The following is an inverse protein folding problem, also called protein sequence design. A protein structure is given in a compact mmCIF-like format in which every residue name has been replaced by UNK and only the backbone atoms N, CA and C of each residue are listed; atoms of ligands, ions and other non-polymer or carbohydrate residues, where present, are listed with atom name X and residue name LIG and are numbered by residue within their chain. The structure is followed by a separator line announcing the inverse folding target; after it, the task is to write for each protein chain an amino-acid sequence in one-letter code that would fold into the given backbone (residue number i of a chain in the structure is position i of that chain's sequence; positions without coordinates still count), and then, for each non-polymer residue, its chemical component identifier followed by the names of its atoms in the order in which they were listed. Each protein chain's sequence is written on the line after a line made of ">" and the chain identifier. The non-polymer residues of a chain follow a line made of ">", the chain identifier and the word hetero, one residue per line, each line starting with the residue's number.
data_IF_668314535136
#
_entry.id   IF_668314535136
#
_cell.length_a   1.000
_cell.length_b   1.000
_cell.length_c   1.000
_cell.angle_alpha   90.00
_cell.angle_beta   90.00
_cell.angle_gamma   90.00
#
_symmetry.space_group_name_H-M   'P 1'
#
loop_
_entity.id
_entity.type
_entity.pdbx_description
1 polymer ?
#
# COMPACT_ATOMS: atom_id res chain seq x y z
N UNK A 1 -7.43 6.99 -26.09
CA UNK A 1 -7.76 6.84 -24.40
C UNK A 1 -9.27 6.67 -25.33
N UNK A 2 -10.08 7.81 -25.90
CA UNK A 2 -11.10 7.72 -26.44
C UNK A 2 -11.66 6.88 -27.36
N UNK A 3 -11.40 6.35 -28.19
CA UNK A 3 -11.33 4.95 -29.02
C UNK A 3 -11.59 3.72 -28.58
N UNK A 4 -10.92 3.32 -27.08
CA UNK A 4 -10.59 2.51 -25.86
C UNK A 4 -11.57 2.49 -25.27
N UNK A 5 -12.50 4.04 -24.89
CA UNK A 5 -13.40 4.28 -23.92
C UNK A 5 -14.73 3.74 -24.94
N UNK A 6 -14.70 4.31 -26.06
CA UNK A 6 -16.03 3.54 -27.05
C UNK A 6 -16.39 2.28 -27.21
N UNK A 7 -15.61 1.34 -27.34
CA UNK A 7 -15.42 0.30 -27.57
C UNK A 7 -15.91 -0.44 -26.59
N UNK A 8 -15.44 0.11 -25.36
CA UNK A 8 -15.96 -0.79 -23.92
C UNK A 8 -17.15 0.09 -23.88
N UNK A 9 -17.90 1.29 -24.18
CA UNK A 9 -18.77 1.71 -23.61
C UNK A 9 -20.24 1.26 -24.55
N UNK A 10 -20.12 0.25 -26.31
CA UNK A 10 -20.54 0.12 -27.01
C UNK A 10 -21.26 -1.43 -26.09
N UNK A 11 -22.54 -1.24 -26.82
CA UNK A 11 -23.40 -2.83 -26.46
C UNK A 11 -23.10 -4.02 -26.81
N UNK A 12 -23.48 -5.44 -26.37
CA UNK A 12 -22.29 -6.85 -26.40
C UNK A 12 -23.28 -6.94 -27.53
N UNK A 13 -22.38 -7.11 -28.88
CA UNK A 13 -22.56 -7.81 -30.31
C UNK A 13 -23.11 -9.35 -30.24
N UNK A 14 -22.65 -9.70 -29.43
CA UNK A 14 -23.37 -11.59 -29.41
C UNK A 14 -24.38 -11.69 -28.87
N UNK A 15 -24.75 -10.47 -27.49
CA UNK A 15 -26.49 -10.33 -27.14
C UNK A 15 -27.09 -10.07 -28.43
N UNK A 16 -26.73 -8.89 -28.95
CA UNK A 16 -27.85 -8.40 -30.19
C UNK A 16 -27.71 -9.31 -31.19
N UNK A 17 -26.49 -10.09 -31.86
CA UNK A 17 -26.41 -11.31 -32.61
C UNK A 17 -27.81 -12.11 -32.30
N UNK A 18 -27.82 -12.35 -30.87
CA UNK A 18 -29.22 -13.07 -30.58
C UNK A 18 -30.27 -12.90 -30.30
N UNK A 19 -30.25 -11.65 -30.32
CA UNK A 19 -31.83 -11.00 -30.79
C UNK A 19 -32.35 -10.77 -29.45
N UNK A 20 -30.82 -10.53 -28.50
CA UNK A 20 -31.45 -9.99 -27.50
C UNK A 20 -31.37 -8.47 -27.08
N UNK A 21 -31.43 -7.49 -27.88
CA UNK A 21 -31.21 -6.36 -28.23
C UNK A 21 -32.48 -5.31 -27.33
N UNK A 22 -33.86 -5.90 -27.32
CA UNK A 22 -34.89 -5.50 -26.09
C UNK A 22 -34.80 -6.19 -25.06
N UNK A 23 -33.83 -7.25 -25.02
CA UNK A 23 -34.24 -7.87 -23.35
C UNK A 23 -33.20 -7.80 -22.64
N UNK A 24 -33.40 -7.96 -21.38
CA UNK A 24 -32.73 -7.74 -19.87
C UNK A 24 -31.75 -8.86 -20.14
N UNK A 25 -30.18 -8.31 -19.56
CA UNK A 25 -29.20 -9.53 -19.57
C UNK A 25 -29.95 -10.22 -18.24
N UNK A 26 -28.70 -11.24 -17.69
CA UNK A 26 -28.94 -12.37 -16.45
C UNK A 26 -28.29 -10.71 -15.30
N UNK A 27 -27.66 -9.43 -15.21
CA UNK A 27 -27.38 -8.32 -14.42
C UNK A 27 -28.13 -7.48 -14.94
N UNK A 28 -29.57 -7.71 -15.60
CA UNK A 28 -30.27 -6.35 -15.26
C UNK A 28 -30.16 -5.43 -15.90
N UNK A 29 -29.18 -5.60 -16.73
CA UNK A 29 -29.15 -4.62 -18.25
C UNK A 29 -30.15 -4.16 -19.70
N UNK A 30 -30.84 -3.32 -20.30
CA UNK A 30 -31.65 -3.64 -21.34
C UNK A 30 -30.93 -2.02 -21.90
N UNK A 31 -30.34 -2.51 -23.41
CA UNK A 31 -29.92 -3.43 -24.14
C UNK A 31 -29.05 -4.40 -23.11
N UNK A 32 -28.39 -5.50 -22.98
CA UNK A 32 -27.52 -6.05 -23.23
C UNK A 32 -25.93 -5.04 -23.27
N UNK A 33 -25.35 -4.60 -21.79
CA UNK A 33 -23.86 -4.06 -22.06
C UNK A 33 -22.88 -4.87 -22.37
N UNK A 34 -21.81 -4.21 -22.67
CA UNK A 34 -20.67 -4.89 -22.58
C UNK A 34 -19.84 -5.01 -21.25
N UNK A 35 -19.28 -6.02 -20.63
CA UNK A 35 -18.70 -5.92 -19.84
C UNK A 35 -17.43 -5.12 -19.83
N UNK A 36 -16.74 -5.24 -21.05
CA UNK A 36 -15.69 -4.45 -21.66
C UNK A 36 -15.32 -4.69 -22.09
N UNK A 37 -13.35 -4.75 -22.57
CA UNK A 37 -12.67 -4.82 -23.62
C UNK A 37 -11.60 -5.88 -22.94
N UNK A 38 -10.92 -6.41 -23.76
CA UNK A 38 -9.64 -6.83 -23.32
C UNK A 38 -8.53 -6.53 -24.71
N UNK A 39 -7.66 -5.67 -24.07
CA UNK A 39 -5.94 -5.36 -24.74
C UNK A 39 -4.95 -6.38 -24.57
N UNK A 40 -5.00 -6.75 -26.19
CA UNK A 40 -3.55 -7.94 -26.23
C UNK A 40 -3.29 -7.15 -27.58
N UNK A 41 -1.59 -7.23 -27.53
CA UNK A 41 -0.93 -6.78 -28.67
C UNK A 41 -1.64 -8.16 -29.70
N UNK A 42 -1.16 -7.75 -31.20
CA UNK A 42 -1.24 -8.09 -32.03
C UNK A 42 -0.64 -9.58 -31.71
N UNK A 43 0.70 -9.52 -31.61
CA UNK A 43 1.73 -10.31 -31.05
C UNK A 43 1.63 -11.15 -30.06
N UNK A 44 1.43 -12.08 -29.60
CA UNK A 44 1.68 -12.64 -28.00
C UNK A 44 3.60 -12.31 -27.52
N UNK A 45 3.30 -11.34 -26.91
CA UNK A 45 4.70 -10.95 -25.96
C UNK A 45 4.27 -11.48 -24.78
N UNK A 46 5.33 -11.75 -23.75
CA UNK A 46 5.76 -12.53 -22.59
C UNK A 46 6.45 -11.17 -21.72
N UNK A 47 6.08 -10.86 -20.67
CA UNK A 47 7.33 -10.34 -19.41
C UNK A 47 8.01 -11.20 -18.81
N UNK A 48 8.75 -10.77 -18.51
CA UNK A 48 10.26 -11.02 -18.19
C UNK A 48 9.59 -12.03 -16.62
N UNK A 49 8.54 -11.69 -16.14
CA UNK A 49 8.47 -12.27 -15.06
C UNK A 49 6.62 -13.88 -15.64
N UNK A 50 7.36 -14.17 -17.01
CA UNK A 50 6.95 -15.33 -17.70
C UNK A 50 4.79 -15.18 -18.19
N UNK A 51 4.37 -13.80 -17.96
CA UNK A 51 3.27 -13.14 -17.82
C UNK A 51 3.12 -12.91 -18.95
N UNK A 52 2.02 -13.34 -20.10
CA UNK A 52 1.26 -12.28 -21.02
C UNK A 52 0.76 -11.50 -21.05
N UNK A 53 1.32 -10.11 -21.73
CA UNK A 53 0.78 -9.00 -21.81
C UNK A 53 -0.67 -8.59 -22.16
N UNK A 54 -1.12 -8.77 -21.50
CA UNK A 54 -3.28 -8.49 -21.68
C UNK A 54 -3.50 -7.50 -20.66
N UNK A 55 -4.34 -7.00 -21.10
CA UNK A 55 -5.08 -5.58 -20.10
C UNK A 55 -6.53 -5.77 -20.13
N UNK A 56 -7.06 -5.71 -19.43
CA UNK A 56 -8.64 -5.50 -19.25
C UNK A 56 -9.03 -4.65 -19.08
N UNK A 57 -9.99 -3.94 -19.88
CA UNK A 57 -10.58 -2.47 -19.08
C UNK A 57 -12.26 -2.76 -19.47
N UNK A 58 -12.91 -3.01 -18.06
CA UNK A 58 -13.50 -3.25 -17.84
C UNK A 58 -14.89 -1.93 -17.44
N UNK A 59 -16.17 -2.12 -18.17
CA UNK A 59 -17.15 -0.81 -17.39
C UNK A 59 -16.85 -0.87 -15.71
N UNK A 60 -17.21 0.33 -15.08
CA UNK A 60 -17.82 0.64 -13.43
C UNK A 60 -18.48 -0.11 -12.78
N UNK A 61 -19.52 -0.65 -13.51
CA UNK A 61 -20.67 -1.76 -13.39
C UNK A 61 -20.36 -2.63 -13.17
N UNK A 62 -19.14 -3.08 -13.84
CA UNK A 62 -18.62 -4.80 -13.69
C UNK A 62 -17.58 -4.89 -13.09
N UNK A 63 -17.08 -3.79 -12.11
CA UNK A 63 -15.79 -3.41 -11.03
C UNK A 63 -16.03 -5.00 -9.93
N UNK A 64 -15.10 -5.27 -10.26
CA UNK A 64 -14.50 -6.53 -8.62
C UNK A 64 -13.99 -5.43 -7.49
N UNK A 65 -13.81 -4.15 -8.10
CA UNK A 65 -13.18 -3.73 -6.68
C UNK A 65 -14.77 -2.30 -6.03
N UNK A 66 -14.96 -2.56 -5.42
CA UNK A 66 -16.13 -1.44 -4.72
C UNK A 66 -15.33 0.12 -5.09
N UNK A 67 -14.06 0.44 -4.92
CA UNK A 67 -13.60 1.31 -5.39
C UNK A 67 -13.07 1.54 -6.49
N UNK A 68 -13.13 2.45 -7.47
CA UNK A 68 -12.43 2.69 -9.14
C UNK A 68 -10.72 2.66 -8.39
N UNK A 69 -9.59 1.89 -9.12
CA UNK A 69 -8.32 1.82 -9.24
C UNK A 69 -8.05 3.60 -9.80
N UNK A 70 -7.60 4.34 -9.09
CA UNK A 70 -7.16 5.66 -9.31
C UNK A 70 -6.17 5.45 -9.98
N UNK A 71 -5.74 5.82 -11.81
CA UNK A 71 -4.94 5.19 -12.72
C UNK A 71 -3.66 6.19 -11.62
N UNK A 72 -2.69 5.34 -11.72
CA UNK A 72 -1.49 6.13 -10.82
C UNK A 72 -0.91 6.90 -11.97
N UNK A 73 -0.77 8.20 -12.02
CA UNK A 73 0.07 9.00 -12.50
C UNK A 73 1.45 8.60 -12.77
N UNK A 74 2.39 8.90 -13.46
CA UNK A 74 3.81 8.70 -13.06
C UNK A 74 4.34 9.26 -12.36
N UNK A 75 3.95 10.77 -11.88
CA UNK A 75 4.28 11.61 -11.10
C UNK A 75 3.67 11.51 -9.75
N UNK A 76 2.58 10.50 -9.59
CA UNK A 76 1.93 9.99 -8.39
C UNK A 76 3.05 8.74 -7.91
N UNK A 77 3.07 7.99 -8.79
CA UNK A 77 4.28 6.85 -8.94
C UNK A 77 5.76 7.57 -8.41
N UNK A 78 6.25 8.29 -8.63
CA UNK A 78 7.49 9.16 -8.18
C UNK A 78 7.10 9.94 -6.70
N UNK A 79 6.28 9.98 -6.35
CA UNK A 79 6.11 11.11 -4.93
C UNK A 79 5.83 9.82 -4.30
N UNK A 80 5.26 8.91 -4.64
CA UNK A 80 5.33 7.56 -3.63
C UNK A 80 6.37 6.87 -3.37
N UNK A 81 7.57 6.50 -4.33
CA UNK A 81 8.63 6.10 -4.13
C UNK A 81 9.56 7.03 -3.43
N UNK A 82 9.81 8.67 -3.95
CA UNK A 82 10.40 9.77 -3.14
C UNK A 82 9.45 9.81 -1.79
N UNK A 83 8.35 9.56 -1.04
CA UNK A 83 7.94 9.34 0.40
C UNK A 83 8.31 8.31 0.74
N UNK A 84 8.57 6.56 0.45
CA UNK A 84 9.39 5.68 0.42
C UNK A 84 11.02 6.10 1.27
N UNK A 85 11.85 6.66 0.26
CA UNK A 85 12.90 6.93 0.41
C UNK A 85 13.08 7.88 1.36
N UNK A 86 12.69 8.68 2.25
CA UNK A 86 12.09 9.92 2.82
C UNK A 86 12.20 8.84 4.10
N UNK A 87 11.34 7.92 4.12
CA UNK A 87 11.31 7.23 5.58
C UNK A 87 11.82 5.84 6.01
N UNK A 88 12.72 5.53 4.58
CA UNK A 88 14.01 4.71 4.82
C UNK A 88 14.85 5.36 5.46
N UNK A 89 15.36 7.23 5.35
CA UNK A 89 16.46 7.67 5.27
C UNK A 89 16.17 8.14 6.74
N UNK A 90 15.63 8.63 7.01
CA UNK A 90 14.82 9.33 8.29
C UNK A 90 14.59 8.52 9.58
N UNK A 91 13.75 7.61 9.07
CA UNK A 91 13.25 6.56 10.16
C UNK A 91 14.07 5.41 10.59
N UNK A 92 14.95 6.16 11.52
CA UNK A 92 16.50 5.13 12.29
C UNK A 92 15.73 4.71 13.86
N UNK A 93 16.33 3.61 13.57
CA UNK A 93 16.53 2.66 15.20
C UNK A 93 17.16 4.09 16.54
N UNK A 94 18.30 4.82 16.58
CA UNK A 94 18.47 5.84 17.07
C UNK A 94 17.67 6.69 17.04
N UNK A 95 16.66 7.77 16.49
CA UNK A 95 15.73 8.37 16.19
C UNK A 95 14.96 7.88 17.09
N UNK A 96 14.23 6.85 17.07
CA UNK A 96 13.60 5.97 17.98
C UNK A 96 13.71 6.03 19.52
N UNK A 97 14.77 5.78 19.81
CA UNK A 97 15.51 5.61 20.50
C UNK A 97 15.59 7.36 21.89
N UNK A 98 15.95 8.05 20.37
CA UNK A 98 15.39 9.58 21.10
C UNK A 98 13.87 10.14 21.34
N UNK A 99 13.45 9.73 20.41
CA UNK A 99 11.98 10.31 20.95
C UNK A 99 11.29 9.12 22.20
N UNK A 100 11.60 7.88 22.61
CA UNK A 100 10.85 7.45 23.90
C UNK A 100 11.84 8.49 24.79
N UNK A 101 12.93 8.22 24.56
CA UNK A 101 13.66 9.39 26.23
C UNK A 101 13.03 11.00 26.55
N UNK A 102 13.10 11.23 25.03
CA UNK A 102 12.47 12.62 25.25
C UNK A 102 10.93 12.76 25.79
N UNK A 103 10.20 11.67 25.35
CA UNK A 103 9.02 11.73 25.49
C UNK A 103 8.33 11.23 26.84
N UNK A 104 9.19 10.62 27.17
CA UNK A 104 8.50 9.93 28.85
C UNK A 104 7.76 8.83 28.47
N UNK A 105 6.61 8.52 27.31
CA UNK A 105 6.12 7.95 27.19
C UNK A 105 5.85 6.42 27.17
N UNK A 106 5.17 5.86 28.18
CA UNK A 106 5.42 3.85 28.19
C UNK A 106 5.65 4.06 26.44
N UNK A 107 6.28 3.15 26.20
CA UNK A 107 6.55 1.80 25.52
C UNK A 107 5.22 0.85 25.37
N UNK A 108 4.08 0.99 25.00
CA UNK A 108 3.17 0.33 25.26
C UNK A 108 2.40 0.57 23.77
N UNK A 109 1.62 -0.75 23.22
CA UNK A 109 1.02 -0.97 22.32
C UNK A 109 0.31 0.57 22.14
N UNK A 110 -0.76 0.66 23.55
CA UNK A 110 -1.46 1.62 23.18
C UNK A 110 -1.02 3.06 22.84
N UNK A 111 0.11 3.26 23.49
CA UNK A 111 0.74 4.69 23.01
C UNK A 111 1.90 4.44 21.33
N UNK A 112 1.10 3.64 20.78
CA UNK A 112 1.96 3.56 19.30
C UNK A 112 1.67 4.61 18.45
N UNK A 113 0.28 5.35 18.52
CA UNK A 113 0.04 5.89 17.80
C UNK A 113 0.62 7.56 18.37
N UNK A 114 0.46 7.59 19.32
CA UNK A 114 1.41 8.91 20.44
C UNK A 114 2.89 9.33 19.75
N UNK A 115 3.47 7.87 19.32
CA UNK A 115 4.69 7.38 19.41
C UNK A 115 5.45 8.51 17.60
N UNK A 116 4.42 7.27 16.83
CA UNK A 116 4.30 8.06 15.59
C UNK A 116 4.05 9.73 15.36
N UNK A 117 3.29 9.93 15.95
CA UNK A 117 3.10 11.43 15.88
C UNK A 117 4.38 12.11 16.14
N UNK A 118 5.14 11.70 17.46
CA UNK A 118 6.48 12.13 17.97
C UNK A 118 7.60 12.39 17.07
N UNK A 119 7.45 10.97 16.31
CA UNK A 119 8.63 10.68 16.02
C UNK A 119 8.31 11.55 14.28
N UNK A 120 7.09 11.80 13.57
CA UNK A 120 7.10 12.67 12.34
C UNK A 120 7.57 13.74 12.82
N UNK A 121 6.65 14.25 14.00
CA UNK A 121 6.96 16.02 14.32
C UNK A 121 8.80 15.94 14.69
N UNK A 122 9.38 15.01 14.53
CA UNK A 122 10.96 14.93 15.08
C UNK A 122 11.85 15.26 13.67
N UNK A 123 11.41 14.17 13.00
CA UNK A 123 11.95 14.07 11.18
C UNK A 123 11.09 15.50 10.33
N UNK A 124 9.87 15.99 10.76
CA UNK A 124 9.48 17.10 10.14
C UNK A 124 10.50 18.52 10.33
N UNK A 125 10.38 18.50 11.75
CA UNK A 125 11.50 19.80 12.28
C UNK A 125 12.67 19.74 11.77
N UNK A 126 13.58 18.75 12.05
CA UNK A 126 15.02 18.38 11.26
C UNK A 126 14.60 18.39 9.75
N UNK A 127 14.31 17.88 8.85
CA UNK A 127 14.08 17.96 7.84
C UNK A 127 13.35 18.68 7.01
N UNK A 128 13.29 20.51 7.66
CA UNK A 128 12.59 21.55 7.53
C UNK A 128 13.85 22.38 6.50
N UNK A 129 13.18 21.88 5.23
CA UNK A 129 13.86 22.11 3.81
C UNK A 129 14.51 21.09 3.22
N UNK A 130 14.71 20.00 3.66
CA UNK A 130 14.97 19.20 2.98
C UNK A 130 14.22 18.26 2.30
N UNK A 131 12.94 17.86 2.96
CA UNK A 131 12.00 17.34 1.92
C UNK A 131 10.36 17.78 2.29
N UNK A 132 9.98 17.27 1.26
CA UNK A 132 8.56 17.64 1.23
C UNK A 132 7.59 17.17 1.96
N UNK A 133 7.20 17.80 2.57
CA UNK A 133 6.16 17.58 3.71
C UNK A 133 4.49 17.81 2.94
N UNK A 134 4.28 16.13 2.33
CA UNK A 134 3.41 15.23 1.72
C UNK A 134 2.40 14.37 2.83
N UNK A 135 1.02 14.31 2.63
CA UNK A 135 0.51 13.70 2.91
C UNK A 135 0.90 11.77 3.10
N UNK A 136 1.69 11.85 1.40
CA UNK A 136 2.46 10.32 1.64
C UNK A 136 3.07 9.98 2.22
N UNK A 137 4.23 11.33 1.91
CA UNK A 137 5.37 10.97 3.04
C UNK A 137 5.09 11.15 5.12
N UNK A 138 4.41 11.91 5.20
CA UNK A 138 3.80 11.32 6.88
C UNK A 138 2.83 9.75 6.99
N UNK A 139 2.90 9.16 5.91
CA UNK A 139 1.97 7.87 6.16
C UNK A 139 3.11 7.30 5.79
N UNK A 140 4.45 7.09 5.13
CA UNK A 140 5.20 6.05 4.95
C UNK A 140 6.08 6.18 6.38
N UNK A 141 6.59 7.40 6.88
CA UNK A 141 6.97 7.45 7.78
C UNK A 141 6.29 6.97 9.21
N UNK A 142 4.78 7.14 9.36
CA UNK A 142 4.04 6.19 10.20
C UNK A 142 3.95 4.88 10.12
N UNK A 143 4.21 4.82 8.70
CA UNK A 143 4.22 2.89 8.81
C UNK A 143 5.35 1.68 8.87
N UNK A 144 6.89 2.38 8.80
CA UNK A 144 7.74 2.20 9.09
C UNK A 144 8.05 2.86 10.39
N UNK A 145 7.74 3.13 11.47
CA UNK A 145 7.40 3.68 12.52
C UNK A 145 7.07 2.90 13.22
N UNK A 146 6.05 2.20 13.05
CA UNK A 146 4.94 1.18 13.67
C UNK A 146 5.75 -0.08 13.48
N UNK A 147 6.27 -0.30 12.50
CA UNK A 147 6.70 -1.75 12.18
C UNK A 147 8.14 -1.67 13.05
N UNK A 148 8.76 -0.77 12.93
CA UNK A 148 10.06 -0.68 13.65
C UNK A 148 9.70 -0.35 15.52
N UNK A 149 8.33 0.18 15.87
CA UNK A 149 8.27 0.04 17.56
C UNK A 149 7.68 -1.57 17.49
N UNK A 150 7.19 -1.97 16.70
CA UNK A 150 6.42 -3.22 17.10
C UNK A 150 7.87 -4.02 17.26
N UNK A 151 8.60 -4.34 16.50
CA UNK A 151 10.27 -4.99 16.63
C UNK A 151 10.89 -5.00 17.67
N UNK A 152 10.57 -2.94 17.96
CA UNK A 152 11.23 -3.04 19.33
C UNK A 152 10.58 -3.54 20.55
N UNK A 153 9.22 -3.20 20.61
CA UNK A 153 8.59 -4.29 21.99
C UNK A 153 9.07 -5.78 21.94
N UNK A 154 9.13 -6.63 20.96
CA UNK A 154 9.02 -7.95 20.37
C UNK A 154 10.69 -8.29 21.59
N UNK A 155 11.31 -7.71 21.05
CA UNK A 155 12.66 -7.94 21.26
C UNK A 155 12.96 -7.62 22.67
N UNK A 156 12.03 -6.34 23.11
CA UNK A 156 12.41 -6.02 24.64
C UNK A 156 11.58 -7.46 25.42
N UNK A 157 10.54 -7.78 24.97
CA UNK A 157 9.82 -9.14 25.92
C UNK A 157 10.76 -9.98 25.47
N UNK A 158 11.50 -10.76 24.48
CA UNK A 158 12.34 -11.40 24.32
C UNK A 158 13.78 -11.27 25.40
N UNK A 159 14.11 -10.03 25.37
CA UNK A 159 15.07 -9.87 26.56
C UNK A 159 14.49 -9.96 27.75
N UNK A 160 13.78 -9.35 28.43
CA UNK A 160 13.13 -10.23 29.38
C UNK A 160 12.69 -11.33 29.71
N UNK A 161 12.64 -12.08 29.07
CA UNK A 161 12.21 -13.57 28.61
C UNK A 161 13.25 -14.68 29.27
N UNK A 162 14.81 -14.01 28.31
CA UNK A 162 15.86 -14.42 29.25
C UNK A 162 16.41 -14.40 30.36
N UNK A 163 16.09 -12.93 30.80
CA UNK A 163 16.78 -12.65 32.03
C UNK A 163 16.03 -13.58 33.24
N UNK A 164 14.91 -13.99 32.80
CA UNK A 164 13.51 -14.80 33.67
C UNK A 164 13.43 -16.40 33.87
N UNK A 165 14.71 -17.36 33.06
CA UNK A 165 15.13 -18.54 32.57
C UNK A 165 16.32 -18.58 33.51
N UNK A 166 16.03 -19.20 34.90
CA UNK A 166 16.45 -19.66 35.57
C UNK A 166 17.98 -20.92 35.46
N UNK A 167 17.90 -21.56 34.29
CA UNK A 167 18.98 -22.02 33.37
C UNK A 167 19.89 -21.43 33.03
N UNK A 168 20.03 -19.97 32.81
CA UNK A 168 20.71 -19.48 32.28
C UNK A 168 21.99 -18.56 33.09
N UNK A 169 21.58 -18.76 34.63
CA UNK A 169 22.68 -18.16 35.37
C UNK A 169 24.48 -19.42 34.95
N UNK A 170 24.83 -17.91 34.76
CA UNK A 170 26.56 -18.71 34.92
C UNK A 170 26.75 -19.34 36.27
N UNK A 171 26.73 -20.73 36.41
CA UNK A 171 27.17 -21.95 37.21
C UNK A 171 28.27 -21.00 37.48
N UNK A 172 28.09 -20.74 38.92
CA UNK A 172 29.84 -20.07 40.02
C UNK A 172 30.57 -21.26 39.78
N UNK A 173 31.56 -21.44 38.66
CA UNK A 173 32.76 -22.09 39.08
C UNK A 173 33.32 -22.37 40.15
N UNK A 174 33.48 -23.28 41.17
CA UNK A 174 33.98 -23.58 42.08
C UNK A 174 35.72 -23.73 41.83
#
# INVERSE_FOLDING_TARGET
>A
MEAIEAEMLADSIQAMRNGMGESTDNNGFCPPKREGIVLRPLEEVVLNSGKRVIAKHKRDEFRETRTPRKVITPEKIKMLEDAKAIANEWVTKMRLYHVLDKSKVEATIENTGKIISLMTDDILREAEGEILDSPDARKQIGRLTALMFKDYLHNKLCAEAEILDPNNMPTAGA
#
